data_IF_747270792055
#
_entry.id   IF_747270792055
#
_cell.length_a   1.000
_cell.length_b   1.000
_cell.length_c   1.000
_cell.angle_alpha   90.00
_cell.angle_beta   90.00
_cell.angle_gamma   90.00
#
_symmetry.space_group_name_H-M   'P 1'
#
loop_
_entity.id
_entity.type
_entity.pdbx_description
1 polymer ?
#
# COMPACT_ATOMS: atom_id res chain seq x y z
N UNK A 1 4.97 1.80 22.97
CA UNK A 1 3.33 2.54 23.30
C UNK A 1 2.26 1.32 22.55
N UNK A 2 1.47 1.06 23.45
CA UNK A 2 0.48 0.17 23.36
C UNK A 2 -0.54 0.70 21.85
N UNK A 3 -1.04 -0.32 21.36
CA UNK A 3 -2.44 -0.33 20.49
C UNK A 3 -3.52 1.34 21.13
N UNK A 4 -3.75 1.08 22.26
CA UNK A 4 -4.83 1.91 23.25
C UNK A 4 -4.05 3.50 23.54
N UNK A 5 -2.87 3.49 23.92
CA UNK A 5 -1.78 4.77 23.94
C UNK A 5 -1.78 5.50 22.77
N UNK A 6 -1.59 5.04 21.19
CA UNK A 6 -2.15 5.42 20.22
C UNK A 6 -2.91 5.97 20.01
N UNK A 7 -4.11 5.26 19.97
CA UNK A 7 -5.20 5.86 19.79
C UNK A 7 -5.81 6.60 20.92
N UNK A 8 -5.10 6.53 22.29
CA UNK A 8 -5.65 8.09 22.74
C UNK A 8 -5.26 9.48 22.57
N UNK A 9 -3.61 8.81 21.97
CA UNK A 9 -2.99 9.95 21.69
C UNK A 9 -3.66 11.18 20.30
N UNK A 10 -4.26 10.02 19.18
CA UNK A 10 -4.80 10.32 17.87
C UNK A 10 -6.20 11.21 18.58
N UNK A 11 -7.13 10.78 19.60
CA UNK A 11 -8.23 10.82 20.29
C UNK A 11 -8.08 12.48 20.71
N UNK A 12 -6.95 12.98 21.22
CA UNK A 12 -6.26 13.66 21.75
C UNK A 12 -6.32 15.06 21.08
N UNK A 13 -5.66 14.61 19.80
CA UNK A 13 -5.44 15.60 18.59
C UNK A 13 -6.90 15.58 17.86
N UNK A 14 -7.47 14.85 17.71
CA UNK A 14 -8.55 14.93 16.74
C UNK A 14 -9.77 15.89 18.00
N UNK A 15 -9.60 15.71 19.07
CA UNK A 15 -10.48 16.51 20.16
C UNK A 15 -9.95 18.17 19.93
N UNK A 16 -8.90 17.85 19.92
CA UNK A 16 -8.28 19.30 20.03
C UNK A 16 -8.36 20.30 18.52
N UNK A 17 -8.21 19.34 17.34
CA UNK A 17 -8.22 20.06 15.98
C UNK A 17 -10.06 20.46 16.13
N UNK A 18 -11.07 19.52 16.17
CA UNK A 18 -12.31 19.62 16.49
C UNK A 18 -12.47 20.59 16.86
N UNK A 19 -12.50 20.83 18.09
CA UNK A 19 -12.94 22.09 19.17
C UNK A 19 -12.62 23.18 18.73
N UNK A 20 -11.65 23.59 17.98
CA UNK A 20 -11.01 24.54 17.38
C UNK A 20 -11.89 24.82 16.04
N UNK A 21 -12.40 23.85 15.39
CA UNK A 21 -13.66 23.33 14.28
C UNK A 21 -14.58 24.31 14.50
N UNK A 22 -15.31 24.00 15.87
CA UNK A 22 -16.54 24.18 16.33
C UNK A 22 -16.72 25.19 17.25
N UNK A 23 -15.12 26.09 17.72
CA UNK A 23 -15.37 27.31 18.05
C UNK A 23 -15.77 28.19 16.82
N UNK A 24 -15.23 28.08 15.86
CA UNK A 24 -14.84 29.01 14.52
C UNK A 24 -16.60 29.14 13.75
N UNK A 25 -17.43 28.09 14.55
CA UNK A 25 -18.92 28.22 13.77
C UNK A 25 -19.57 28.63 14.86
N UNK A 26 -21.02 29.12 14.51
CA UNK A 26 -21.91 29.68 15.51
C UNK A 26 -23.27 28.73 14.95
N UNK A 27 -23.26 27.72 14.15
CA UNK A 27 -24.50 27.18 13.69
C UNK A 27 -24.12 25.72 14.26
N UNK A 28 -25.27 25.26 15.09
CA UNK A 28 -25.45 24.47 15.68
C UNK A 28 -25.58 22.84 14.69
N UNK A 29 -26.40 23.05 13.35
CA UNK A 29 -26.34 21.80 12.59
C UNK A 29 -24.84 21.32 12.78
N UNK A 30 -24.19 22.27 11.86
CA UNK A 30 -22.66 22.54 11.93
C UNK A 30 -21.63 21.85 12.97
N UNK A 31 -21.83 22.41 14.20
CA UNK A 31 -21.15 21.97 15.47
C UNK A 31 -21.59 20.11 15.48
N UNK A 32 -23.00 20.08 15.77
CA UNK A 32 -23.24 18.78 15.78
C UNK A 32 -22.83 17.59 14.94
N UNK A 33 -22.66 18.41 13.16
CA UNK A 33 -21.87 17.15 12.08
C UNK A 33 -20.95 17.14 12.26
N UNK A 34 -20.01 18.20 13.37
CA UNK A 34 -18.48 18.04 13.41
C UNK A 34 -18.28 17.12 14.85
N UNK A 35 -19.50 17.09 15.45
CA UNK A 35 -19.04 15.86 16.37
C UNK A 35 -19.25 14.82 15.94
N UNK A 36 -20.36 14.63 15.16
CA UNK A 36 -20.11 13.61 15.07
C UNK A 36 -19.38 13.05 14.10
N UNK A 37 -18.86 13.66 13.18
CA UNK A 37 -17.32 13.45 12.13
C UNK A 37 -16.32 13.14 12.89
N UNK A 38 -16.04 13.58 14.02
CA UNK A 38 -15.23 13.02 15.29
C UNK A 38 -15.32 12.06 15.68
N UNK A 39 -16.45 11.47 15.85
CA UNK A 39 -16.91 10.21 16.60
C UNK A 39 -16.73 9.13 15.95
N UNK A 40 -17.18 9.12 14.50
CA UNK A 40 -16.78 8.09 13.44
C UNK A 40 -14.91 8.10 12.81
N UNK A 41 -14.20 9.26 12.70
CA UNK A 41 -12.80 9.35 13.00
C UNK A 41 -12.59 7.95 13.58
N UNK A 42 -12.87 8.30 14.49
CA UNK A 42 -12.22 7.51 16.07
C UNK A 42 -12.89 6.01 16.00
N UNK A 43 -13.76 6.31 15.74
CA UNK A 43 -14.25 4.49 15.27
C UNK A 43 -13.90 4.29 14.21
N UNK A 44 -13.61 4.42 12.68
CA UNK A 44 -12.47 4.09 11.74
C UNK A 44 -11.10 3.92 12.29
N UNK A 45 -10.48 4.51 12.84
CA UNK A 45 -9.32 4.06 13.55
C UNK A 45 -9.69 3.39 14.29
N UNK A 46 -9.83 2.97 15.45
CA UNK A 46 -10.38 1.35 16.11
C UNK A 46 -10.77 0.35 15.17
N UNK A 47 -11.15 0.18 13.88
CA UNK A 47 -11.77 -0.78 13.25
C UNK A 47 -10.40 -1.09 12.05
N UNK A 48 -9.89 0.02 12.47
CA UNK A 48 -8.31 -0.19 10.99
C UNK A 48 -7.10 -1.21 11.82
N UNK A 49 -7.47 -1.48 13.42
CA UNK A 49 -6.60 -2.04 14.04
C UNK A 49 -6.90 -3.87 13.56
N UNK A 50 -5.89 -4.42 12.81
CA UNK A 50 -5.88 -5.80 12.37
C UNK A 50 -4.39 -6.46 12.85
N UNK A 51 -4.77 -7.57 13.63
CA UNK A 51 -4.17 -8.10 13.92
C UNK A 51 -3.26 -9.24 12.96
N UNK A 52 -2.16 -9.39 12.59
CA UNK A 52 -1.60 -10.52 11.73
C UNK A 52 -1.26 -12.23 12.17
N UNK A 53 -2.55 -12.86 12.73
CA UNK A 53 -1.80 -13.73 13.80
C UNK A 53 -2.74 -14.64 12.92
N UNK A 54 -3.54 -14.72 11.66
CA UNK A 54 -3.42 -15.63 10.33
C UNK A 54 -2.52 -16.67 10.01
N UNK A 55 -2.83 -17.77 9.21
CA UNK A 55 -2.29 -18.42 7.95
C UNK A 55 -2.59 -17.91 6.70
N UNK A 56 -3.95 -16.90 7.00
CA UNK A 56 -5.06 -16.56 5.57
C UNK A 56 -4.25 -15.52 4.98
N UNK A 57 -4.09 -15.17 4.12
CA UNK A 57 -3.88 -13.83 3.30
C UNK A 57 -4.48 -12.63 3.28
N UNK A 58 -4.18 -11.75 3.96
CA UNK A 58 -4.70 -10.34 4.54
C UNK A 58 -4.73 -9.66 3.35
N UNK A 59 -6.11 -8.60 3.23
CA UNK A 59 -6.16 -7.53 2.12
C UNK A 59 -4.55 -6.54 2.15
N UNK A 60 -3.84 -6.92 2.93
CA UNK A 60 -2.50 -5.67 2.75
C UNK A 60 -1.42 -6.88 2.38
N UNK A 61 -1.66 -8.04 2.40
CA UNK A 61 -0.57 -8.57 1.48
C UNK A 61 -0.52 -8.15 -0.22
N UNK A 62 -1.03 -7.40 -0.56
CA UNK A 62 -1.03 -6.94 -2.12
C UNK A 62 -1.01 -5.36 -1.70
N UNK A 63 -0.89 -4.84 -0.75
CA UNK A 63 -0.77 -2.86 -0.70
C UNK A 63 0.03 -2.66 -0.26
N UNK A 64 0.28 -1.01 -0.46
CA UNK A 64 1.63 -0.28 -0.43
C UNK A 64 2.55 -0.91 1.01
N UNK A 65 1.76 -1.62 1.92
CA UNK A 65 2.87 -2.10 3.03
C UNK A 65 2.99 -3.40 2.60
N UNK A 66 2.89 -4.37 1.89
CA UNK A 66 3.50 -5.22 1.11
C UNK A 66 4.92 -5.86 2.06
N UNK A 67 5.00 -6.24 2.52
CA UNK A 67 6.64 -6.75 2.64
C UNK A 67 7.19 -6.00 4.73
N UNK A 68 6.23 -5.22 4.73
CA UNK A 68 6.40 -4.54 5.86
C UNK A 68 5.99 -5.04 7.32
N UNK A 69 5.17 -6.21 7.02
CA UNK A 69 5.05 -7.32 8.16
C UNK A 69 4.99 -8.30 8.13
N UNK A 70 4.60 -9.69 8.84
CA UNK A 70 4.61 -10.73 8.60
C UNK A 70 3.06 -11.83 9.17
N UNK A 71 2.96 -12.61 9.02
CA UNK A 71 2.17 -13.53 9.45
C UNK A 71 2.66 -14.03 10.64
N UNK A 72 1.45 -14.69 11.25
CA UNK A 72 1.99 -15.45 12.44
C UNK A 72 3.14 -15.16 13.29
N UNK A 73 3.46 -13.75 13.33
CA UNK A 73 4.65 -12.96 14.25
C UNK A 73 4.55 -12.38 15.42
N UNK A 74 3.03 -12.34 15.80
CA UNK A 74 2.48 -12.10 16.92
C UNK A 74 3.29 -10.12 16.47
N UNK A 75 2.70 -9.73 14.97
CA UNK A 75 2.62 -8.30 14.36
C UNK A 75 1.39 -7.87 14.45
N UNK A 76 0.87 -6.79 14.65
CA UNK A 76 -0.06 -5.96 14.13
C UNK A 76 -0.31 -4.67 13.32
N UNK A 77 -1.00 -3.92 12.89
CA UNK A 77 -1.14 -2.91 12.03
C UNK A 77 -2.44 -2.00 12.14
N UNK A 78 -2.46 -0.63 12.50
CA UNK A 78 -3.12 0.56 12.79
C UNK A 78 -3.58 1.20 11.82
N UNK A 79 -4.29 1.57 10.71
CA UNK A 79 -4.10 2.25 9.41
C UNK A 79 -4.90 4.05 9.78
N UNK A 80 -3.96 4.67 9.30
CA UNK A 80 -4.53 6.27 9.82
C UNK A 80 -5.10 6.92 8.24
N UNK A 81 -5.94 7.19 8.03
CA UNK A 81 -6.23 7.83 6.55
C UNK A 81 -6.10 9.31 6.82
N UNK A 82 -5.50 10.03 6.31
CA UNK A 82 -4.91 11.93 6.35
C UNK A 82 -5.37 12.42 5.72
N UNK A 83 -6.43 12.17 4.98
CA UNK A 83 -6.64 13.32 3.92
C UNK A 83 -7.41 14.67 4.10
N UNK A 84 -7.46 15.23 4.93
CA UNK A 84 -7.79 16.33 5.13
C UNK A 84 -6.39 17.67 4.54
N UNK A 85 -7.33 18.12 3.78
CA UNK A 85 -6.49 19.34 3.14
C UNK A 85 -5.49 19.61 2.02
N UNK A 86 -6.06 18.16 1.16
CA UNK A 86 -5.02 17.67 0.01
C UNK A 86 -4.19 16.95 0.28
N UNK A 87 -3.86 16.73 1.59
CA UNK A 87 -1.89 15.98 2.09
C UNK A 87 -2.41 14.25 1.45
N UNK A 88 -3.43 13.95 1.11
CA UNK A 88 -3.47 12.19 1.03
C UNK A 88 -2.58 11.44 1.08
N UNK A 89 -2.77 11.79 2.57
CA UNK A 89 -1.35 10.30 3.22
C UNK A 89 -2.08 9.33 4.18
N UNK A 90 -1.68 8.30 4.19
CA UNK A 90 -1.64 6.99 5.04
C UNK A 90 -0.65 7.05 5.73
N UNK A 91 -1.02 6.80 7.12
CA UNK A 91 -0.10 6.31 7.78
C UNK A 91 -0.81 4.85 8.75
N UNK A 92 0.26 4.34 8.28
CA UNK A 92 0.40 2.88 8.92
C UNK A 92 0.86 1.95 10.81
N UNK A 93 0.74 2.35 11.00
CA UNK A 93 1.28 1.73 12.63
C UNK A 93 1.43 0.54 12.98
N UNK A 94 2.72 -0.18 13.07
CA UNK A 94 3.24 -1.48 12.93
C UNK A 94 3.01 -1.93 14.50
N UNK A 95 2.50 -2.83 15.16
CA UNK A 95 2.98 -3.20 16.17
C UNK A 95 3.24 -4.44 16.48
N UNK A 96 4.52 -4.79 17.42
CA UNK A 96 5.08 -6.07 18.27
C UNK A 96 4.54 -6.97 19.44
N UNK A 97 3.92 -7.85 19.41
CA UNK A 97 3.89 -7.95 20.96
C UNK A 97 2.72 -7.26 21.53
N UNK A 98 2.17 -6.27 21.10
CA UNK A 98 0.82 -5.32 21.82
C UNK A 98 1.80 -3.95 21.90
N UNK A 99 3.33 -4.01 21.07
CA UNK A 99 4.13 -2.42 21.20
C UNK A 99 3.95 -2.20 19.87
N UNK A 100 4.17 -0.16 19.56
CA UNK A 100 4.47 0.03 18.63
C UNK A 100 6.30 0.14 18.56
N UNK A 101 6.47 -0.69 17.39
CA UNK A 101 7.78 -0.17 16.97
C UNK A 101 8.30 0.21 15.58
N UNK A 102 6.84 0.29 14.83
CA UNK A 102 7.50 1.13 13.60
C UNK A 102 5.76 1.83 13.19
N UNK A 103 6.48 2.88 12.54
CA UNK A 103 5.90 3.81 11.47
C UNK A 103 5.73 3.67 10.18
N UNK A 104 4.95 3.12 9.24
CA UNK A 104 5.03 3.76 7.67
C UNK A 104 4.27 4.83 7.57
N UNK A 105 4.60 5.80 6.80
CA UNK A 105 3.49 7.11 6.34
C UNK A 105 4.19 6.65 4.72
N UNK A 106 2.31 6.62 3.92
CA UNK A 106 2.56 6.90 2.57
C UNK A 106 2.19 8.22 2.06
N UNK A 107 3.23 8.70 1.48
CA UNK A 107 2.61 9.86 0.69
C UNK A 107 1.97 9.66 -0.91
N UNK A 108 0.88 9.80 -1.17
CA UNK A 108 0.48 10.01 -2.51
C UNK A 108 1.18 11.21 -3.46
N UNK A 109 1.72 10.59 -4.31
CA UNK A 109 2.46 12.34 -5.55
C UNK A 109 1.52 12.28 -6.33
N UNK A 110 -0.11 12.03 -6.24
CA UNK A 110 -0.91 12.48 -7.13
C UNK A 110 -1.18 13.90 -7.02
N UNK A 111 -1.03 14.05 -5.66
CA UNK A 111 -1.05 15.56 -5.32
C UNK A 111 -0.02 16.55 -5.64
N UNK A 112 1.28 15.99 -5.76
CA UNK A 112 2.60 16.87 -6.18
C UNK A 112 2.38 17.39 -7.54
N UNK A 113 2.97 18.84 -7.73
CA UNK A 113 3.31 19.01 -8.94
C UNK A 113 4.13 18.02 -10.00
N UNK A 114 3.92 17.72 -10.96
CA UNK A 114 4.55 17.10 -12.07
C UNK A 114 5.92 17.00 -12.24
N UNK A 115 6.72 18.57 -11.68
CA UNK A 115 8.29 18.56 -11.74
C UNK A 115 9.18 18.19 -10.13
N UNK A 116 7.87 17.93 -9.29
CA UNK A 116 7.89 17.35 -7.40
C UNK A 116 7.55 15.80 -7.30
N UNK A 117 7.36 15.42 -8.49
CA UNK A 117 6.81 13.59 -8.57
C UNK A 117 8.10 12.68 -8.55
N UNK A 118 8.95 12.92 -7.73
CA UNK A 118 10.40 12.39 -8.05
C UNK A 118 11.16 11.55 -7.02
N UNK A 119 11.65 10.76 -6.57
CA UNK A 119 12.56 10.22 -5.35
C UNK A 119 13.69 11.84 -5.41
N UNK A 120 14.27 12.32 -6.13
CA UNK A 120 15.43 13.38 -5.91
C UNK A 120 14.36 14.36 -4.88
N UNK A 121 13.38 14.91 -4.96
CA UNK A 121 12.73 16.43 -4.36
C UNK A 121 12.50 15.71 -3.15
N UNK A 122 11.31 14.19 -2.94
CA UNK A 122 11.74 13.78 -1.58
C UNK A 122 12.78 13.34 -0.53
N UNK A 123 13.76 13.26 -1.48
CA UNK A 123 15.37 13.02 -0.45
C UNK A 123 15.46 14.24 -0.23
N UNK A 124 15.03 15.59 -0.94
CA UNK A 124 15.80 16.61 -0.39
C UNK A 124 15.04 16.93 0.69
N UNK A 125 13.99 16.73 0.74
CA UNK A 125 12.84 17.00 1.07
C UNK A 125 13.36 16.90 3.14
N UNK A 126 13.47 15.34 3.05
CA UNK A 126 13.46 14.43 4.03
C UNK A 126 15.20 14.90 4.42
N UNK A 127 16.36 15.66 3.44
CA UNK A 127 17.92 15.36 3.92
C UNK A 127 17.57 17.08 4.72
N UNK A 128 16.73 17.77 4.70
CA UNK A 128 16.20 19.05 5.31
C UNK A 128 15.57 19.08 6.58
N UNK A 129 14.98 17.74 6.99
CA UNK A 129 14.43 17.82 8.00
C UNK A 129 15.57 16.75 8.89
N UNK A 130 16.19 15.85 8.46
CA UNK A 130 16.85 14.79 9.10
C UNK A 130 18.54 14.71 9.19
N UNK A 131 19.04 15.85 8.06
CA UNK A 131 19.87 15.80 7.83
C UNK A 131 20.32 15.01 6.59
N UNK A 132 21.88 14.91 6.42
CA UNK A 132 22.48 13.94 5.36
C UNK A 132 22.15 12.25 5.67
N UNK A 133 21.49 11.77 4.97
CA UNK A 133 21.01 10.26 4.61
C UNK A 133 21.71 9.51 4.25
N UNK A 134 22.50 8.17 5.04
CA UNK A 134 23.12 6.81 4.50
C UNK A 134 22.24 6.50 2.99
N UNK A 135 22.86 6.07 1.80
CA UNK A 135 22.61 5.38 1.00
C UNK A 135 22.70 4.24 0.72
N UNK A 136 21.86 3.55 0.66
CA UNK A 136 22.25 1.66 1.06
C UNK A 136 21.18 1.39 0.13
N UNK A 137 21.40 0.37 -1.16
CA UNK A 137 20.57 -0.34 -1.86
C UNK A 137 19.38 0.51 -2.40
N UNK A 138 19.63 1.56 -2.87
CA UNK A 138 18.61 2.65 -3.31
C UNK A 138 17.45 3.11 -2.30
N UNK A 139 17.76 2.98 -1.10
CA UNK A 139 16.93 3.88 0.71
C UNK A 139 18.14 4.53 0.61
N UNK A 140 17.36 5.53 1.13
CA UNK A 140 18.39 6.53 2.23
C UNK A 140 18.00 6.07 3.92
N UNK A 141 18.91 5.95 4.43
CA UNK A 141 18.66 5.55 5.83
C UNK A 141 19.17 6.54 6.98
N UNK A 142 18.36 7.00 7.72
CA UNK A 142 18.82 8.31 9.10
C UNK A 142 18.46 7.28 10.57
N UNK A 143 19.80 7.50 10.56
CA UNK A 143 19.93 6.42 12.10
C UNK A 143 20.34 7.42 13.08
N UNK A 144 19.18 7.48 13.94
CA UNK A 144 19.38 7.91 15.47
C UNK A 144 19.63 7.13 16.67
N UNK A 145 20.08 7.58 17.94
CA UNK A 145 20.32 6.66 19.06
C UNK A 145 18.83 6.00 19.54
N UNK A 146 17.85 6.11 18.54
CA UNK A 146 16.28 6.07 19.36
C UNK A 146 15.66 5.31 18.43
N UNK A 147 15.52 5.76 16.97
CA UNK A 147 15.11 5.08 15.86
C UNK A 147 16.05 4.97 14.61
N UNK A 148 15.63 4.36 13.44
CA UNK A 148 16.01 4.16 12.25
C UNK A 148 14.90 4.52 11.21
N UNK A 149 15.35 5.76 10.66
CA UNK A 149 14.44 6.30 9.35
C UNK A 149 14.63 5.78 8.07
N UNK A 150 14.10 5.86 7.01
CA UNK A 150 13.99 4.83 5.72
C UNK A 150 13.39 5.70 4.44
N UNK A 151 14.28 6.39 3.36
CA UNK A 151 12.88 6.56 2.45
C UNK A 151 12.99 5.61 1.26
N UNK A 152 11.79 5.30 0.95
CA UNK A 152 11.80 3.89 0.17
C UNK A 152 10.80 4.88 -1.26
N UNK A 153 11.42 4.15 -2.44
CA UNK A 153 10.22 4.79 -3.57
C UNK A 153 9.59 3.71 -4.10
N UNK A 154 8.56 4.42 -3.91
CA UNK A 154 6.91 3.36 -4.30
C UNK A 154 6.62 3.45 -5.63
N UNK A 155 7.10 4.24 -6.37
CA UNK A 155 6.20 5.28 -7.39
C UNK A 155 5.98 4.34 -8.37
N UNK A 156 7.06 3.09 -9.16
CA UNK A 156 6.60 2.52 -9.89
C UNK A 156 5.64 1.39 -9.89
N UNK A 157 5.15 1.13 -8.64
CA UNK A 157 4.18 0.11 -8.22
C UNK A 157 3.20 0.42 -7.34
N UNK A 158 3.56 1.95 -6.76
CA UNK A 158 1.93 2.67 -6.17
C UNK A 158 1.32 3.91 -6.45
N UNK A 159 2.58 4.69 -7.48
CA UNK A 159 2.46 6.21 -7.31
C UNK A 159 2.55 6.62 -6.14
N UNK A 160 3.53 6.19 -5.30
CA UNK A 160 3.81 7.28 -3.70
C UNK A 160 5.36 6.57 -3.90
N UNK A 161 5.36 7.68 -2.36
CA UNK A 161 6.99 7.80 -1.75
C UNK A 161 6.21 7.40 -0.08
N UNK A 162 7.36 6.78 0.20
CA UNK A 162 7.29 6.16 1.56
C UNK A 162 8.14 6.40 2.51
N UNK A 163 8.04 7.02 3.69
CA UNK A 163 9.15 7.29 4.72
C UNK A 163 8.34 6.00 6.12
N UNK A 164 9.55 5.37 6.78
CA UNK A 164 9.42 4.12 7.57
C UNK A 164 10.26 4.79 8.80
N UNK A 165 9.79 4.42 9.54
CA UNK A 165 10.39 4.65 10.70
C UNK A 165 10.16 3.54 11.97
N UNK A 166 11.37 3.20 12.20
CA UNK A 166 11.21 2.05 12.94
C UNK A 166 12.40 1.93 14.70
N UNK A 167 11.91 1.52 15.83
CA UNK A 167 12.98 1.35 16.18
C UNK A 167 13.73 0.46 16.36
N UNK A 168 15.28 0.77 16.47
CA UNK A 168 16.07 0.22 15.96
C UNK A 168 16.70 -0.76 16.89
N UNK A 169 15.90 -1.19 18.28
CA UNK A 169 16.09 -2.00 19.18
C UNK A 169 15.38 -2.98 19.08
N UNK A 170 14.06 -2.86 18.57
CA UNK A 170 12.85 -3.99 18.41
C UNK A 170 13.28 -4.56 17.14
N UNK A 171 13.65 -3.99 16.03
CA UNK A 171 14.20 -4.36 15.00
C UNK A 171 14.63 -5.77 14.52
N UNK A 172 15.83 -5.99 15.23
CA UNK A 172 16.76 -7.16 14.94
C UNK A 172 15.66 -8.61 15.58
N UNK A 173 14.87 -8.53 16.96
CA UNK A 173 13.66 -9.11 16.82
C UNK A 173 12.92 -9.99 16.39
N UNK A 174 12.26 -8.79 15.66
CA UNK A 174 10.69 -8.66 14.79
C UNK A 174 11.98 -9.48 13.35
N UNK A 175 12.84 -9.12 13.47
CA UNK A 175 13.60 -9.83 11.80
C UNK A 175 14.02 -11.54 12.32
N UNK A 176 14.70 -11.48 13.44
CA UNK A 176 14.55 -13.17 13.59
C UNK A 176 13.37 -13.86 14.10
N UNK A 177 12.49 -13.29 14.47
CA UNK A 177 11.16 -13.51 14.52
C UNK A 177 10.72 -14.06 13.04
N UNK A 178 10.59 -13.65 12.36
CA UNK A 178 10.46 -13.32 10.61
C UNK A 178 11.09 -14.48 10.09
N UNK A 179 11.89 -14.57 10.38
CA UNK A 179 12.93 -15.61 9.61
C UNK A 179 13.08 -16.94 10.19
N UNK A 180 12.51 -17.33 11.08
CA UNK A 180 12.48 -18.02 12.12
C UNK A 180 10.88 -18.70 11.64
N UNK A 181 9.78 -18.29 11.21
CA UNK A 181 8.16 -18.12 10.95
C UNK A 181 8.08 -17.74 9.45
N UNK A 182 9.21 -17.80 8.54
CA UNK A 182 8.99 -17.81 6.74
C UNK A 182 8.98 -18.92 6.41
N UNK A 183 7.64 -18.99 5.92
CA UNK A 183 7.23 -20.29 4.95
C UNK A 183 8.48 -20.45 4.26
N UNK A 184 8.45 -22.23 4.49
CA UNK A 184 9.45 -22.29 3.15
C UNK A 184 9.06 -21.67 1.68
N UNK A 185 10.19 -21.47 0.96
CA UNK A 185 10.20 -20.72 -0.08
C UNK A 185 9.12 -21.58 -0.62
N UNK A 186 8.25 -20.99 -1.31
CA UNK A 186 7.31 -21.68 -2.25
C UNK A 186 7.97 -21.78 -4.03
N UNK A 187 8.30 -23.32 -4.06
CA UNK A 187 8.85 -23.72 -5.08
C UNK A 187 7.62 -23.12 -6.37
N UNK A 188 8.79 -22.18 -7.26
CA UNK A 188 7.79 -21.67 -8.13
C UNK A 188 7.15 -22.44 -9.29
N UNK A 189 5.60 -22.12 -9.30
CA UNK A 189 4.64 -23.00 -9.98
C UNK A 189 5.55 -23.53 -11.26
N UNK A 190 5.23 -24.65 -11.66
CA UNK A 190 5.98 -24.92 -12.51
C UNK A 190 5.67 -24.52 -13.90
N UNK A 191 4.92 -23.81 -14.44
CA UNK A 191 4.24 -22.58 -15.27
C UNK A 191 5.40 -21.45 -15.73
N UNK A 192 5.82 -20.93 -14.17
CA UNK A 192 7.05 -19.67 -14.26
C UNK A 192 8.30 -20.43 -14.60
N UNK A 193 8.70 -21.94 -13.77
CA UNK A 193 9.73 -22.34 -14.38
C UNK A 193 9.83 -22.82 -15.99
N UNK A 194 8.73 -23.39 -16.60
CA UNK A 194 9.04 -23.05 -17.93
C UNK A 194 9.26 -21.88 -18.49
N UNK A 195 8.47 -20.65 -18.26
CA UNK A 195 8.49 -19.35 -18.87
C UNK A 195 10.21 -18.93 -18.75
N UNK A 196 10.87 -19.70 -17.32
CA UNK A 196 12.10 -18.58 -16.95
C UNK A 196 13.37 -19.44 -17.45
N UNK A 197 12.97 -20.94 -17.72
CA UNK A 197 14.06 -21.84 -18.11
C UNK A 197 14.36 -21.64 -19.66
N UNK A 198 15.43 -21.05 -20.05
CA UNK A 198 16.18 -21.26 -21.17
C UNK A 198 16.25 -22.75 -21.63
N UNK A 199 16.83 -23.54 -21.54
CA UNK A 199 16.98 -24.91 -21.83
C UNK A 199 16.19 -25.73 -21.88
N UNK A 200 14.65 -25.35 -21.32
CA UNK A 200 13.29 -26.49 -22.06
C UNK A 200 13.56 -27.87 -21.83
N UNK A 201 14.23 -28.61 -20.78
CA UNK A 201 14.63 -30.10 -20.51
C UNK A 201 13.28 -30.74 -20.28
N UNK A 202 12.61 -29.90 -19.34
CA UNK A 202 11.67 -31.09 -18.58
C UNK A 202 10.08 -29.99 -19.01
N UNK A 203 9.63 -29.25 -19.71
CA UNK A 203 8.25 -28.50 -19.95
C UNK A 203 8.34 -28.69 -21.12
N UNK A 204 6.62 -28.72 -21.82
CA UNK A 204 6.68 -28.34 -23.24
C UNK A 204 6.96 -27.15 -23.95
N UNK A 205 7.87 -27.04 -24.80
CA UNK A 205 8.07 -25.54 -25.49
C UNK A 205 6.98 -24.50 -25.63
N UNK A 206 6.80 -23.56 -25.23
CA UNK A 206 5.73 -22.51 -24.64
C UNK A 206 5.94 -21.45 -26.08
N UNK A 207 7.31 -21.43 -26.91
CA UNK A 207 7.55 -20.63 -27.90
C UNK A 207 6.56 -20.60 -29.21
N UNK A 208 5.93 -21.51 -29.25
CA UNK A 208 4.88 -21.27 -30.25
C UNK A 208 3.80 -20.80 -29.97
N UNK A 209 3.26 -20.65 -29.26
CA UNK A 209 2.19 -19.59 -28.16
C UNK A 209 2.21 -18.39 -28.69
N UNK A 210 2.51 -17.55 -29.23
CA UNK A 210 2.62 -16.69 -29.96
C UNK A 210 1.91 -16.29 -31.17
N UNK A 211 1.86 -17.53 -31.73
CA UNK A 211 0.97 -17.68 -33.05
C UNK A 211 -0.52 -17.77 -33.22
N UNK A 212 -0.49 -18.86 -31.98
CA UNK A 212 -1.74 -19.71 -31.78
C UNK A 212 -2.93 -18.81 -31.80
N UNK A 213 -3.02 -17.95 -31.25
CA UNK A 213 -4.38 -16.43 -31.26
C UNK A 213 -4.72 -16.26 -32.52
N UNK A 214 -3.02 -15.96 -33.47
CA UNK A 214 -3.70 -15.89 -34.78
C UNK A 214 -4.16 -16.74 -35.82
N UNK A 215 -4.00 -18.28 -35.34
CA UNK A 215 -3.99 -19.54 -36.02
C UNK A 215 -5.56 -19.92 -35.63
N UNK A 216 -5.96 -19.61 -34.33
CA UNK A 216 -7.12 -20.16 -34.50
C UNK A 216 -8.42 -18.67 -34.71
N UNK A 217 -8.41 -17.71 -34.51
CA UNK A 217 -8.66 -16.61 -35.69
C UNK A 217 -8.46 -16.64 -36.97
N UNK A 218 -7.43 -17.28 -37.44
CA UNK A 218 -7.47 -18.12 -38.91
C UNK A 218 -8.48 -19.18 -39.26
N UNK A 219 -8.23 -20.54 -38.48
CA UNK A 219 -8.86 -21.19 -38.69
C UNK A 219 -10.81 -21.00 -38.23
N UNK A 220 -11.21 -19.75 -37.47
CA UNK A 220 -12.31 -19.64 -37.75
C UNK A 220 -12.51 -18.40 -39.14
N UNK A 221 -13.14 -19.46 -40.61
CA UNK A 221 -13.07 -18.64 -41.26
C UNK A 221 -14.18 -17.18 -41.59
N UNK A 222 -14.01 -16.27 -42.90
CA UNK A 222 -14.93 -14.98 -42.79
C UNK A 222 -16.34 -15.38 -42.21
N UNK A 223 -17.18 -14.53 -41.33
CA UNK A 223 -18.24 -14.86 -41.16
C UNK A 223 -19.29 -15.15 -41.68
N UNK A 224 -20.37 -15.53 -42.25
CA UNK A 224 -21.38 -15.63 -43.20
C UNK A 224 -21.90 -14.03 -43.37
N UNK A 225 -21.91 -13.69 -44.26
CA UNK A 225 -22.50 -12.38 -45.20
C UNK A 225 -23.91 -12.62 -44.82
N UNK A 226 -24.65 -10.99 -44.51
CA UNK A 226 -25.93 -10.91 -44.12
C UNK A 226 -26.41 -10.91 -45.28
N UNK A 227 -27.89 -11.59 -45.59
CA UNK A 227 -28.47 -11.53 -46.59
C UNK A 227 -28.87 -10.24 -47.18
N UNK A 228 -29.05 -9.94 -48.50
CA UNK A 228 -30.24 -8.77 -48.75
C UNK A 228 -31.31 -8.87 -49.04
N UNK A 229 -31.71 -8.09 -47.71
CA UNK A 229 -33.43 -8.01 -47.99
C UNK A 229 -34.31 -7.84 -49.37
N UNK A 230 -35.67 -8.78 -49.48
CA UNK A 230 -36.72 -8.55 -50.13
C UNK A 230 -37.02 -6.77 -49.94
N UNK A 231 -37.29 -6.42 -51.30
CA UNK A 231 -38.14 -5.21 -51.81
C UNK A 231 -39.23 -5.63 -52.32
N UNK A 232 -40.36 -5.78 -52.60
CA UNK A 232 -41.32 -4.71 -53.45
C UNK A 232 -42.18 -4.07 -52.59
N UNK A 233 -42.33 -2.83 -53.53
CA UNK A 233 -43.40 -2.88 -54.50
C UNK A 233 -43.06 -1.71 -55.85
N UNK A 234 -43.62 -1.69 -56.59
CA UNK A 234 -43.68 -1.14 -57.97
C UNK A 234 -45.20 -0.22 -57.50
N UNK A 235 -45.24 1.01 -57.61
CA UNK A 235 -46.27 1.94 -57.63
C UNK A 235 -46.31 2.72 -59.07
N UNK A 236 -47.53 2.57 -59.75
CA UNK A 236 -47.58 3.35 -61.33
C UNK A 236 -47.01 2.64 -62.34
#
# INVERSE_FOLDING_TARGET
>A
MTKDEVIAVFSKQLDERYDDKIKQTTDIAAQDRLRRDKKNEISRLQQSYVAFDGTKSSPWDVSIVEGEFAHNTGEAMLERWENQNGKNQRRFFFFYEGKLWKMFVSLDVSILPEDKKNFATFRSVMEGKYGPGDVERGRIIWRTDEFEARAIDKLKSYDALALVIEDARVRPQVVAIREAKAPPPHETSSVIKAVVDPEHKDHPDIKPSSATVDDVLRAQGPAPTPTPGSAPPKTK
#
